data_IF_200694852473
#
_entry.id   IF_200694852473
#
_cell.length_a   1.000
_cell.length_b   1.000
_cell.length_c   1.000
_cell.angle_alpha   90.00
_cell.angle_beta   90.00
_cell.angle_gamma   90.00
#
_symmetry.space_group_name_H-M   'P 1'
#
loop_
_entity.id
_entity.type
_entity.pdbx_description
1 polymer ?
#
# COMPACT_ATOMS: atom_id res chain seq x y z
N UNK A 1 20.22 -2.23 6.45
CA UNK A 1 18.52 -1.68 6.24
C UNK A 1 18.38 -0.38 7.41
N UNK A 2 17.86 0.41 6.76
CA UNK A 2 17.93 1.68 7.59
C UNK A 2 16.29 1.68 8.08
N UNK A 3 16.26 1.07 9.71
CA UNK A 3 14.58 0.62 10.52
C UNK A 3 13.84 2.01 10.59
N UNK A 4 14.25 3.05 10.61
CA UNK A 4 13.76 4.41 11.01
C UNK A 4 13.38 5.13 9.40
N UNK A 5 13.80 4.39 8.24
CA UNK A 5 13.29 4.67 6.77
C UNK A 5 12.61 4.01 6.54
N UNK A 6 12.42 2.75 7.38
CA UNK A 6 11.31 1.27 6.76
C UNK A 6 9.99 1.84 7.62
N UNK A 7 10.12 2.27 9.38
CA UNK A 7 9.11 2.46 9.87
C UNK A 7 8.33 4.06 9.83
N UNK A 8 9.25 5.06 9.27
CA UNK A 8 8.32 5.95 8.55
C UNK A 8 7.85 5.59 7.51
N UNK A 9 8.02 4.73 6.34
CA UNK A 9 7.17 4.32 5.55
C UNK A 9 6.17 3.69 5.86
N UNK A 10 6.27 2.98 6.71
CA UNK A 10 5.10 2.09 7.25
C UNK A 10 4.18 3.23 7.82
N UNK A 11 4.66 4.02 8.73
CA UNK A 11 3.63 5.13 8.98
C UNK A 11 2.53 5.58 7.34
N UNK A 12 3.64 6.34 7.14
CA UNK A 12 2.76 6.81 5.85
C UNK A 12 2.12 5.64 4.89
N UNK A 13 2.26 4.66 4.77
CA UNK A 13 1.05 3.77 4.15
C UNK A 13 0.02 3.75 5.21
N UNK A 14 -0.15 3.85 6.63
CA UNK A 14 -1.10 3.47 7.70
C UNK A 14 -1.93 4.97 7.72
N UNK A 15 -1.70 6.22 7.85
CA UNK A 15 -2.02 7.39 7.33
C UNK A 15 -2.35 7.17 6.28
N UNK A 16 -1.95 6.99 4.93
CA UNK A 16 -2.93 7.05 3.71
C UNK A 16 -3.82 6.17 3.26
N UNK A 17 -3.70 4.99 4.23
CA UNK A 17 -4.98 3.58 3.98
C UNK A 17 -6.46 4.84 4.86
N UNK A 18 -5.99 5.29 6.17
CA UNK A 18 -7.06 5.79 7.36
C UNK A 18 -7.56 7.43 6.28
N UNK A 19 -7.03 7.94 5.91
CA UNK A 19 -7.52 8.95 4.73
C UNK A 19 -8.27 8.62 3.99
N UNK A 20 -7.85 7.82 3.19
CA UNK A 20 -8.58 6.89 1.97
C UNK A 20 -10.10 6.98 2.18
N UNK A 21 -10.33 6.76 3.58
CA UNK A 21 -12.29 6.62 3.58
C UNK A 21 -12.70 8.29 3.77
N UNK A 22 -11.64 9.31 3.80
CA UNK A 22 -12.08 10.38 3.85
C UNK A 22 -11.78 11.33 2.49
N UNK A 23 -11.64 10.82 1.82
CA UNK A 23 -11.91 10.88 0.49
C UNK A 23 -13.16 11.51 -0.22
N UNK A 24 -13.17 12.66 -0.17
CA UNK A 24 -14.34 13.77 -0.45
C UNK A 24 -14.84 13.97 -2.18
N UNK A 25 -13.73 13.27 -2.96
CA UNK A 25 -14.38 13.49 -4.59
C UNK A 25 -13.28 12.53 -5.03
N UNK A 26 -13.67 11.96 -6.21
CA UNK A 26 -13.05 11.20 -7.20
C UNK A 26 -11.49 11.16 -7.22
N UNK A 27 -11.28 12.30 -7.44
CA UNK A 27 -9.33 13.27 -7.46
C UNK A 27 -8.87 13.05 -6.02
N UNK A 28 -9.72 13.20 -5.06
CA UNK A 28 -8.39 13.13 -3.49
C UNK A 28 -8.24 11.00 -3.49
N UNK A 29 -9.93 10.67 -3.95
CA UNK A 29 -9.72 8.89 -4.09
C UNK A 29 -8.65 8.91 -4.33
N UNK A 30 -8.31 8.97 -5.77
CA UNK A 30 -7.32 7.99 -6.71
C UNK A 30 -5.92 8.84 -6.88
N UNK A 31 -5.86 10.28 -5.96
CA UNK A 31 -4.55 10.55 -5.68
C UNK A 31 -3.94 9.77 -4.54
N UNK A 32 -4.61 9.32 -3.66
CA UNK A 32 -5.05 8.64 -2.31
C UNK A 32 -4.07 7.28 -2.62
N UNK A 33 -4.89 6.49 -3.86
CA UNK A 33 -4.39 5.58 -4.60
C UNK A 33 -3.15 5.27 -5.17
N UNK A 34 -2.82 6.43 -6.00
CA UNK A 34 -1.84 6.27 -6.66
C UNK A 34 -0.28 6.52 -5.33
N UNK A 35 -0.77 6.91 -4.30
CA UNK A 35 0.22 7.72 -3.36
C UNK A 35 0.12 6.45 -2.40
N UNK A 36 -0.66 5.75 -2.35
CA UNK A 36 0.05 4.11 -1.41
C UNK A 36 0.74 3.03 -2.13
N UNK A 37 0.47 3.22 -3.77
CA UNK A 37 0.98 2.25 -4.48
C UNK A 37 2.38 2.18 -4.81
N UNK A 38 2.55 3.85 -4.69
CA UNK A 38 4.04 4.45 -4.72
C UNK A 38 5.00 3.72 -3.55
N UNK A 39 4.36 4.38 -2.55
CA UNK A 39 4.89 3.93 -0.66
C UNK A 39 5.08 2.68 -0.58
N UNK A 40 4.12 2.04 -1.38
CA UNK A 40 4.03 0.25 -1.15
C UNK A 40 5.36 -0.48 -1.63
N UNK A 41 5.60 0.46 -3.36
CA UNK A 41 6.76 -0.32 -3.82
C UNK A 41 8.14 0.13 -3.06
N UNK A 42 8.04 1.26 -2.47
CA UNK A 42 9.31 2.17 -2.00
C UNK A 42 9.54 1.24 -0.70
N UNK A 43 8.47 0.54 0.03
CA UNK A 43 8.70 -0.20 1.24
C UNK A 43 9.48 -1.50 0.32
N UNK A 44 8.96 -2.33 -0.43
CA UNK A 44 9.56 -3.04 -1.02
C UNK A 44 10.79 -2.98 -1.25
N UNK A 45 11.44 -2.06 -2.20
CA UNK A 45 12.70 -1.66 -2.31
C UNK A 45 13.75 -1.67 -1.07
N UNK A 46 13.14 -1.26 0.16
CA UNK A 46 13.71 -1.37 1.20
C UNK A 46 14.39 -2.61 1.98
N UNK A 47 13.32 -3.52 1.71
CA UNK A 47 13.40 -4.93 2.36
C UNK A 47 14.59 -5.71 1.03
N UNK A 48 15.59 -6.56 1.99
CA UNK A 48 16.17 -7.56 0.90
C UNK A 48 15.03 -9.17 1.18
N UNK A 49 15.66 -10.36 0.32
CA UNK A 49 14.40 -11.10 0.12
C UNK A 49 14.73 -12.05 2.07
N UNK A 50 16.00 -11.76 2.49
CA UNK A 50 15.67 -12.50 4.00
C UNK A 50 14.81 -11.32 4.44
N UNK A 51 14.81 -10.59 4.45
CA UNK A 51 14.21 -9.12 6.01
C UNK A 51 12.67 -9.62 4.95
N UNK A 52 12.21 -9.79 4.11
CA UNK A 52 10.80 -9.78 3.32
C UNK A 52 9.85 -11.58 3.92
N UNK A 53 11.03 -12.38 4.53
CA UNK A 53 10.28 -13.94 4.26
C UNK A 53 10.66 -14.05 6.02
N UNK A 54 11.68 -13.58 7.14
CA UNK A 54 12.19 -13.67 8.52
C UNK A 54 12.73 -12.54 9.33
N UNK A 55 12.43 -11.25 8.31
CA UNK A 55 13.05 -10.26 9.26
C UNK A 55 12.09 -9.76 9.99
N UNK A 56 12.50 -8.38 10.85
CA UNK A 56 11.47 -7.70 11.83
C UNK A 56 10.31 -7.20 11.24
N UNK A 57 10.02 -6.53 9.91
CA UNK A 57 9.20 -6.53 8.80
C UNK A 57 8.32 -7.45 8.34
N UNK A 58 8.63 -8.93 8.58
CA UNK A 58 8.10 -9.79 7.63
C UNK A 58 6.61 -10.22 7.78
N UNK A 59 6.18 -9.74 9.27
CA UNK A 59 4.47 -9.42 9.35
C UNK A 59 4.34 -8.78 8.33
N UNK A 60 4.85 -7.62 8.47
CA UNK A 60 4.30 -6.11 7.75
C UNK A 60 4.29 -6.36 6.12
N UNK A 61 5.19 -6.85 5.83
CA UNK A 61 5.85 -7.32 4.30
C UNK A 61 4.25 -8.18 4.38
N UNK A 62 3.85 -8.71 4.64
CA UNK A 62 2.89 -10.32 4.62
C UNK A 62 1.69 -9.61 4.46
N UNK A 63 1.11 -8.76 5.31
CA UNK A 63 0.05 -7.82 5.49
C UNK A 63 -0.11 -7.18 4.36
N UNK A 64 0.89 -6.42 3.44
CA UNK A 64 0.58 -5.65 2.66
C UNK A 64 0.82 -6.19 0.85
N UNK A 65 1.53 -7.71 0.64
CA UNK A 65 1.95 -7.99 -0.18
C UNK A 65 1.27 -10.00 -0.49
N UNK A 66 1.00 -10.11 0.58
CA UNK A 66 0.75 -11.16 0.57
C UNK A 66 -0.57 -11.78 0.74
N UNK A 67 -1.48 -12.35 -0.38
CA UNK A 67 -2.84 -12.75 -0.05
C UNK A 67 -3.16 -14.15 0.58
N UNK A 68 -3.47 -13.90 1.79
CA UNK A 68 -3.97 -15.55 2.28
C UNK A 68 -4.33 -16.10 1.05
N UNK A 69 -6.14 -16.12 1.12
CA UNK A 69 -7.20 -16.62 0.64
C UNK A 69 -7.28 -15.69 -0.36
N UNK A 70 -7.31 -14.56 -0.75
CA UNK A 70 -8.06 -13.23 -1.25
C UNK A 70 -7.42 -12.66 -2.15
N UNK A 71 -7.35 -11.00 -1.98
CA UNK A 71 -6.37 -10.16 -2.79
C UNK A 71 -5.40 -9.41 -1.71
N UNK A 72 -4.17 -9.33 -1.67
CA UNK A 72 -3.47 -8.73 -0.80
C UNK A 72 -3.79 -7.29 -0.66
N UNK A 73 -3.08 -6.53 0.10
CA UNK A 73 -3.47 -4.85 0.09
C UNK A 73 -2.92 -4.33 -1.06
N UNK A 74 -1.75 -4.67 -1.49
CA UNK A 74 -1.23 -4.12 -2.75
C UNK A 74 -1.80 -4.53 -4.09
N UNK A 75 -2.76 -6.00 -4.10
CA UNK A 75 -2.97 -6.25 -5.31
C UNK A 75 -4.55 -5.62 -5.32
N UNK A 76 -5.17 -4.85 -4.10
CA UNK A 76 -6.30 -4.16 -3.91
C UNK A 76 -6.18 -2.86 -4.14
N UNK A 77 -5.03 -1.81 -4.37
CA UNK A 77 -4.74 -0.69 -4.24
C UNK A 77 -4.27 -0.61 -5.90
N UNK A 78 -3.73 -1.87 -6.36
CA UNK A 78 -3.82 -1.91 -7.81
C UNK A 78 -5.06 -2.04 -8.61
N UNK A 79 -6.00 -3.07 -7.90
CA UNK A 79 -7.39 -3.07 -8.76
C UNK A 79 -8.24 -1.95 -8.74
N UNK A 80 -8.07 -1.10 -7.06
CA UNK A 80 -8.75 0.14 -7.55
C UNK A 80 -8.70 1.16 -8.28
N UNK A 81 -7.27 1.23 -8.30
CA UNK A 81 -6.84 2.56 -9.77
C UNK A 81 -7.31 1.87 -10.67
N UNK A 82 -7.06 0.17 -11.19
CA UNK A 82 -7.63 0.16 -12.55
C UNK A 82 -8.75 0.22 -12.89
N UNK A 83 -9.86 0.11 -11.89
CA UNK A 83 -10.99 0.07 -11.81
C UNK A 83 -11.70 1.54 -11.88
N UNK A 84 -10.87 2.35 -11.41
CA UNK A 84 -11.22 3.99 -11.46
C UNK A 84 -10.60 4.46 -13.28
N UNK A 85 -9.49 3.96 -13.57
CA UNK A 85 -8.98 4.18 -14.94
C UNK A 85 -10.20 3.68 -16.36
N UNK A 86 -10.90 2.88 -15.54
CA UNK A 86 -11.69 2.20 -16.71
C UNK A 86 -13.36 2.90 -16.38
N UNK A 87 -13.15 3.88 -15.55
CA UNK A 87 -14.25 5.10 -16.04
C UNK A 87 -15.53 4.37 -14.34
N UNK A 88 -14.87 3.24 -13.75
CA UNK A 88 -15.74 3.53 -12.39
C UNK A 88 -15.69 4.37 -11.26
N UNK A 89 -16.42 5.42 -10.53
CA UNK A 89 -15.87 6.39 -10.15
C UNK A 89 -16.82 5.84 -8.71
N UNK A 90 -15.88 5.70 -7.61
CA UNK A 90 -17.14 5.77 -6.28
C UNK A 90 -17.76 6.86 -5.70
N UNK A 91 -17.02 8.24 -6.06
CA UNK A 91 -18.00 9.03 -5.83
C UNK A 91 -18.59 9.97 -6.76
#
# INVERSE_FOLDING_TARGET
MNTKKVESVIQHIATLQESLCNSENNLQYIKRLQALKYWLHKFDSFLDRTSRQQGEYAAVYESYFCSGCGFSFYERVCNSITVYEYGDRPF
#
